data_IF_442272444790
#
_entry.id   IF_442272444790
#
_cell.length_a   1.000
_cell.length_b   1.000
_cell.length_c   1.000
_cell.angle_alpha   90.00
_cell.angle_beta   90.00
_cell.angle_gamma   90.00
#
_symmetry.space_group_name_H-M   'P 1'
#
loop_
_entity.id
_entity.type
_entity.pdbx_description
1 polymer ?
#
# COMPACT_ATOMS: atom_id res chain seq x y z
N UNK A 1 54.26 2.47 -45.90
CA UNK A 1 52.78 2.58 -45.32
C UNK A 1 53.25 2.52 -43.92
N UNK A 2 53.55 3.49 -43.35
CA UNK A 2 53.71 4.02 -41.63
C UNK A 2 52.41 2.99 -41.08
N UNK A 3 52.93 2.18 -40.39
CA UNK A 3 52.39 1.04 -39.32
C UNK A 3 52.05 2.38 -37.77
N UNK A 4 51.17 2.83 -37.40
CA UNK A 4 50.79 3.17 -36.35
C UNK A 4 50.99 2.06 -35.33
N UNK A 5 52.34 2.26 -35.06
CA UNK A 5 52.24 1.67 -33.31
C UNK A 5 52.02 2.40 -32.62
N UNK A 6 50.72 1.51 -32.38
CA UNK A 6 49.04 1.70 -31.55
C UNK A 6 50.36 1.20 -29.99
N UNK A 7 50.16 2.42 -28.74
CA UNK A 7 51.07 2.26 -27.82
C UNK A 7 50.21 1.69 -26.39
N UNK A 8 50.45 -0.13 -26.77
CA UNK A 8 49.95 -0.12 -25.98
C UNK A 8 49.73 -0.43 -24.39
N UNK A 9 51.15 0.39 -24.31
CA UNK A 9 51.69 0.52 -22.40
C UNK A 9 51.05 1.93 -22.08
N UNK A 10 50.28 2.98 -23.18
CA UNK A 10 49.80 4.30 -22.69
C UNK A 10 48.36 3.63 -23.11
N UNK A 11 47.58 3.07 -23.78
CA UNK A 11 46.09 2.88 -23.77
C UNK A 11 46.11 1.75 -22.54
N UNK A 12 46.90 1.05 -22.10
CA UNK A 12 46.70 -0.05 -20.84
C UNK A 12 46.51 0.65 -19.74
N UNK A 13 47.07 2.22 -19.80
CA UNK A 13 47.09 3.06 -18.41
C UNK A 13 45.79 3.65 -18.27
N UNK A 14 45.09 3.86 -19.41
CA UNK A 14 43.71 4.53 -19.70
C UNK A 14 43.08 3.99 -19.07
N UNK A 15 43.03 2.59 -20.15
CA UNK A 15 42.03 1.29 -19.47
C UNK A 15 41.52 0.90 -18.07
N UNK A 16 42.78 1.08 -17.30
CA UNK A 16 42.64 0.75 -15.96
C UNK A 16 41.83 2.01 -14.82
N UNK A 17 42.07 2.71 -15.29
CA UNK A 17 41.24 4.22 -14.60
C UNK A 17 39.41 4.16 -15.07
N UNK A 18 39.52 3.96 -16.46
CA UNK A 18 38.08 3.55 -17.31
C UNK A 18 37.49 2.67 -16.89
N UNK A 19 38.48 1.94 -16.85
CA UNK A 19 37.37 0.30 -16.40
C UNK A 19 37.11 0.47 -14.53
N UNK A 20 37.68 1.44 -14.06
CA UNK A 20 37.35 1.37 -12.70
C UNK A 20 35.84 2.36 -12.74
N UNK A 21 35.89 3.17 -13.19
CA UNK A 21 34.74 4.38 -13.61
C UNK A 21 34.04 3.47 -14.25
N UNK A 22 33.58 2.74 -15.07
CA UNK A 22 32.69 1.92 -15.87
C UNK A 22 32.33 1.02 -14.83
N UNK A 23 32.81 0.26 -13.72
CA UNK A 23 32.64 -1.01 -13.22
C UNK A 23 32.06 0.34 -11.97
N UNK A 24 32.30 1.09 -11.32
CA UNK A 24 31.79 2.03 -10.42
C UNK A 24 30.54 2.57 -10.94
N UNK A 25 30.36 3.07 -11.93
CA UNK A 25 28.99 3.10 -12.66
C UNK A 25 28.01 2.01 -12.64
N UNK A 26 28.35 1.02 -13.17
CA UNK A 26 27.52 -0.39 -13.09
C UNK A 26 27.34 -0.62 -11.89
N UNK A 27 28.14 -0.57 -10.65
CA UNK A 27 27.37 -1.03 -9.07
C UNK A 27 26.69 -0.10 -8.84
N UNK A 28 26.85 1.78 -9.25
CA UNK A 28 25.73 2.15 -9.32
C UNK A 28 24.28 2.20 -9.60
N UNK A 29 24.55 1.45 -10.62
CA UNK A 29 23.17 1.63 -11.01
C UNK A 29 22.68 0.32 -10.31
N UNK A 30 23.10 -1.00 -10.17
CA UNK A 30 22.83 -1.97 -9.66
C UNK A 30 22.23 -1.61 -8.61
N UNK A 31 22.85 -0.94 -7.61
CA UNK A 31 22.68 -1.12 -6.18
C UNK A 31 21.15 0.13 -6.04
N UNK A 32 21.10 0.97 -6.99
CA UNK A 32 19.87 2.35 -6.72
C UNK A 32 18.63 1.19 -7.43
N UNK A 33 18.68 0.49 -8.15
CA UNK A 33 17.79 -0.52 -8.93
C UNK A 33 17.25 -1.34 -7.55
N UNK A 34 18.19 -2.37 -6.62
CA UNK A 34 18.32 -2.53 -5.34
C UNK A 34 17.52 -2.34 -4.18
N UNK A 35 17.97 -0.80 -4.15
CA UNK A 35 17.41 0.04 -3.07
C UNK A 35 16.08 0.33 -3.61
N UNK A 36 15.86 0.96 -4.37
CA UNK A 36 14.14 1.31 -4.73
C UNK A 36 13.50 0.02 -4.98
N UNK A 37 14.05 -1.59 -4.70
CA UNK A 37 12.80 -3.01 -4.51
C UNK A 37 13.23 -2.86 -3.11
N UNK A 38 14.06 -2.51 -2.62
CA UNK A 38 14.04 -2.75 -0.99
C UNK A 38 13.19 -1.57 -0.29
N UNK A 39 13.07 -0.38 -0.57
CA UNK A 39 12.04 0.32 -0.17
C UNK A 39 10.72 0.07 -0.42
N UNK A 40 10.13 -0.36 -1.68
CA UNK A 40 8.70 -0.73 -1.93
C UNK A 40 8.72 -1.79 -1.47
N UNK A 41 9.15 -2.63 -1.27
CA UNK A 41 9.03 -4.25 -0.43
C UNK A 41 8.44 -3.72 1.00
N UNK A 42 9.66 -2.62 1.77
CA UNK A 42 9.53 -2.17 3.10
C UNK A 42 8.32 -1.72 3.54
N UNK A 43 8.04 -0.57 2.25
CA UNK A 43 6.58 -0.14 2.43
C UNK A 43 5.24 -1.18 2.11
N UNK A 44 5.30 -1.85 1.36
CA UNK A 44 4.38 -2.99 1.09
C UNK A 44 4.37 -3.84 2.75
N UNK A 45 5.30 -3.96 3.53
CA UNK A 45 5.36 -4.82 4.34
C UNK A 45 4.21 -3.89 5.34
N UNK A 46 4.98 -2.61 5.26
CA UNK A 46 4.18 -1.44 6.60
C UNK A 46 2.51 -1.80 6.46
N UNK A 47 2.43 -1.24 4.94
CA UNK A 47 1.12 -1.06 4.86
C UNK A 47 -0.04 -3.24 5.12
N UNK A 48 0.54 -4.05 4.96
CA UNK A 48 0.09 -5.17 5.30
C UNK A 48 -0.36 -5.20 7.27
N UNK A 49 0.43 -4.38 7.97
CA UNK A 49 0.72 -4.66 9.41
C UNK A 49 -0.40 -3.06 9.52
N UNK A 50 -0.38 -2.03 8.84
CA UNK A 50 -1.14 -1.46 8.95
C UNK A 50 -2.92 -1.50 8.82
N UNK A 51 -2.89 -2.78 7.78
CA UNK A 51 -4.59 -3.39 7.21
C UNK A 51 -4.87 -4.52 8.30
N UNK A 52 -4.28 -4.87 8.87
CA UNK A 52 -4.40 -5.85 9.98
C UNK A 52 -5.00 -4.71 11.02
N UNK A 53 -4.04 -3.99 11.33
CA UNK A 53 -4.94 -3.26 12.26
C UNK A 53 -6.15 -2.21 12.36
N UNK A 54 -6.41 -2.07 10.73
CA UNK A 54 -7.39 -1.47 10.43
C UNK A 54 -8.66 -2.15 10.61
N UNK A 55 -8.27 -3.68 10.07
CA UNK A 55 -9.33 -4.62 10.19
C UNK A 55 -9.17 -4.98 11.68
N UNK A 56 -8.81 -4.99 12.78
CA UNK A 56 -9.22 -5.06 13.85
C UNK A 56 -10.33 -4.34 14.31
N UNK A 57 -9.81 -2.68 14.12
CA UNK A 57 -11.11 -1.59 14.03
C UNK A 57 -12.31 -2.10 13.52
N UNK A 58 -12.02 -1.91 12.40
CA UNK A 58 -13.23 -2.44 11.67
C UNK A 58 -14.02 -3.75 11.59
N UNK A 59 -13.37 -4.94 12.25
CA UNK A 59 -14.45 -5.85 12.88
C UNK A 59 -14.84 -5.50 14.68
N UNK A 60 -14.28 -5.10 15.67
CA UNK A 60 -14.98 -4.31 16.28
C UNK A 60 -16.43 -3.39 16.16
N UNK A 61 -16.14 -2.77 15.32
CA UNK A 61 -17.17 -1.65 14.74
C UNK A 61 -18.43 -2.46 14.34
N UNK A 62 -17.44 -3.66 13.48
CA UNK A 62 -19.42 -4.10 12.59
C UNK A 62 -19.61 -5.11 13.05
N UNK A 63 -19.12 -6.08 14.05
CA UNK A 63 -19.71 -6.34 15.54
C UNK A 63 -20.23 -5.93 16.34
N UNK A 64 -20.65 -4.68 16.65
CA UNK A 64 -20.61 -3.89 17.67
C UNK A 64 -20.12 -4.28 19.43
N UNK A 65 -18.38 -4.70 19.14
CA UNK A 65 -17.55 -5.20 20.31
C UNK A 65 -17.14 -3.94 20.78
N UNK A 66 -18.21 -2.55 21.02
CA UNK A 66 -17.74 -1.57 21.72
C UNK A 66 -18.42 -1.06 22.74
N UNK A 67 -17.67 -0.88 23.70
CA UNK A 67 -18.15 -0.56 25.61
C UNK A 67 -19.44 0.64 25.85
N UNK A 68 -18.92 1.44 24.88
CA UNK A 68 -19.83 2.76 24.75
C UNK A 68 -20.83 3.20 23.24
N UNK A 69 -20.60 4.49 23.37
CA UNK A 69 -20.80 5.45 22.33
C UNK A 69 -19.64 6.49 21.82
N UNK A 70 -18.91 6.69 23.10
CA UNK A 70 -17.09 7.78 22.92
C UNK A 70 -16.33 6.71 22.34
N UNK A 71 -16.24 4.72 22.86
CA UNK A 71 -15.62 3.77 22.48
C UNK A 71 -15.49 3.60 20.90
N UNK A 72 -17.35 3.90 20.50
CA UNK A 72 -17.43 3.39 19.07
C UNK A 72 -16.76 4.62 18.01
N UNK A 73 -16.99 5.37 18.58
CA UNK A 73 -16.69 7.17 18.21
C UNK A 73 -14.49 7.06 18.05
N UNK A 74 -14.13 6.97 18.92
CA UNK A 74 -12.80 6.40 19.06
C UNK A 74 -12.39 5.56 18.11
N UNK A 75 -12.73 3.90 17.88
CA UNK A 75 -12.77 2.81 16.61
C UNK A 75 -12.45 3.78 15.54
N UNK A 76 -13.92 4.13 15.16
CA UNK A 76 -14.27 5.07 13.73
C UNK A 76 -13.23 5.75 13.80
N UNK A 77 -12.41 6.80 14.62
CA UNK A 77 -11.61 7.66 14.14
C UNK A 77 -10.16 7.15 13.72
N UNK A 78 -10.06 6.15 14.14
CA UNK A 78 -8.62 5.40 14.32
C UNK A 78 -8.76 4.63 13.06
N UNK A 79 -10.03 3.69 12.74
CA UNK A 79 -10.34 3.49 11.22
C UNK A 79 -9.63 4.09 10.41
N UNK A 80 -10.36 5.53 10.37
CA UNK A 80 -10.48 6.22 9.61
C UNK A 80 -8.99 7.12 9.19
N UNK A 81 -8.66 6.87 10.33
CA UNK A 81 -6.41 7.78 10.61
C UNK A 81 -5.64 6.20 9.77
N UNK A 82 -6.16 5.40 9.97
CA UNK A 82 -5.59 4.32 9.15
C UNK A 82 -5.86 4.13 7.79
N UNK A 83 -7.12 4.02 7.20
CA UNK A 83 -7.60 4.23 6.17
C UNK A 83 -6.57 5.30 5.37
N UNK A 84 -6.41 6.29 5.74
CA UNK A 84 -5.58 7.16 4.97
C UNK A 84 -4.57 7.12 5.09
N UNK A 85 -3.62 6.55 5.62
CA UNK A 85 -2.51 6.58 6.01
C UNK A 85 -2.04 4.98 4.90
N UNK A 86 -2.90 4.19 4.58
CA UNK A 86 -2.75 2.81 3.73
C UNK A 86 -3.11 3.64 2.67
N UNK A 87 -3.94 4.56 2.63
CA UNK A 87 -4.23 5.57 0.76
C UNK A 87 -3.11 5.63 0.33
N UNK A 88 -2.73 6.46 1.57
CA UNK A 88 -1.07 6.79 1.21
C UNK A 88 0.15 6.41 0.80
N UNK A 89 0.37 5.62 0.68
CA UNK A 89 1.01 4.25 0.97
C UNK A 89 0.84 3.35 -0.33
N UNK A 90 -0.39 3.38 -0.34
CA UNK A 90 -0.75 2.87 -1.81
C UNK A 90 -0.29 3.30 -2.70
N UNK A 91 -0.93 4.98 -2.68
CA UNK A 91 -0.64 5.87 -3.73
C UNK A 91 1.05 6.02 -4.07
N UNK A 92 2.14 5.66 -3.11
CA UNK A 92 3.86 5.64 -3.06
C UNK A 92 3.50 4.12 -3.93
N UNK A 93 3.20 3.20 -3.96
CA UNK A 93 3.30 1.83 -4.49
C UNK A 93 3.15 1.91 -6.11
N UNK A 94 1.54 2.24 -6.14
CA UNK A 94 1.47 2.48 -7.17
C UNK A 94 2.35 3.60 -8.32
N UNK A 95 2.54 4.33 -8.10
CA UNK A 95 3.49 5.38 -8.55
C UNK A 95 4.52 4.45 -8.97
N UNK A 96 5.18 3.82 -7.78
CA UNK A 96 6.87 3.13 -7.91
C UNK A 96 6.88 1.89 -9.28
N UNK A 97 5.68 1.01 -8.96
CA UNK A 97 5.05 0.24 -10.27
C UNK A 97 4.69 0.19 -11.39
N UNK A 98 3.75 1.05 -11.58
CA UNK A 98 3.27 1.88 -12.58
C UNK A 98 2.37 0.81 -13.11
N UNK A 99 1.86 -0.29 -12.46
CA UNK A 99 1.41 -1.85 -13.13
C UNK A 99 -0.11 -1.05 -13.02
N UNK A 100 -1.17 -1.40 -14.02
CA UNK A 100 -2.43 -0.95 -14.75
C UNK A 100 -3.17 -1.94 -13.66
N UNK A 101 -2.97 -3.33 -13.50
CA UNK A 101 -3.74 -4.26 -12.43
C UNK A 101 -3.79 -3.72 -11.17
N UNK A 102 -2.59 -3.43 -10.51
CA UNK A 102 -2.93 -2.86 -9.00
C UNK A 102 -3.04 -1.75 -8.78
N UNK A 103 -3.29 -0.38 -10.03
CA UNK A 103 -3.85 0.32 -10.28
C UNK A 103 -5.71 0.37 -10.03
N UNK A 104 -6.03 -0.83 -10.39
CA UNK A 104 -7.75 -0.94 -10.76
C UNK A 104 -7.91 -1.34 -9.14
N UNK A 105 -7.24 -2.31 -8.47
CA UNK A 105 -7.58 -2.68 -6.98
C UNK A 105 -7.31 -1.84 -5.96
N UNK A 106 -5.98 -1.05 -6.47
CA UNK A 106 -5.86 0.54 -5.16
C UNK A 106 -7.27 1.17 -5.40
N UNK A 107 -8.04 1.12 -6.59
CA UNK A 107 -9.17 2.24 -7.20
C UNK A 107 -10.11 1.27 -6.32
N UNK A 108 -10.61 0.29 -6.60
CA UNK A 108 -11.17 -0.45 -5.76
C UNK A 108 -11.43 -0.45 -4.90
N UNK A 109 -10.30 -0.79 -3.94
CA UNK A 109 -10.51 -0.97 -2.67
C UNK A 109 -10.55 0.92 -1.97
N UNK A 110 -9.86 1.98 -2.65
CA UNK A 110 -10.04 3.03 -2.27
C UNK A 110 -11.90 3.49 -2.40
N UNK A 111 -12.47 3.20 -3.37
CA UNK A 111 -14.43 3.10 -3.48
C UNK A 111 -15.12 2.60 -2.17
N UNK A 112 -14.59 1.50 -2.04
CA UNK A 112 -14.99 0.76 -0.77
C UNK A 112 -15.18 1.27 0.22
N UNK A 113 -13.62 1.38 0.56
CA UNK A 113 -13.13 2.39 1.71
C UNK A 113 -13.77 3.88 2.20
N UNK A 114 -13.90 4.41 1.46
CA UNK A 114 -14.63 5.89 0.94
C UNK A 114 -16.59 5.23 1.84
N UNK A 115 -16.86 4.16 0.88
CA UNK A 115 -18.43 3.84 1.75
C UNK A 115 -18.49 4.03 2.95
N UNK A 116 -17.56 2.67 3.10
CA UNK A 116 -17.36 2.97 4.88
C UNK A 116 -16.99 3.93 5.37
N UNK A 117 -16.56 5.29 5.32
CA UNK A 117 -15.96 6.46 5.89
C UNK A 117 -17.67 6.61 5.88
N UNK A 118 -17.28 7.06 5.37
CA UNK A 118 -19.42 7.82 4.38
C UNK A 118 -20.49 7.31 5.17
N UNK A 119 -20.61 6.36 5.71
CA UNK A 119 -21.34 5.24 6.55
C UNK A 119 -20.68 6.14 8.15
N UNK A 120 -19.56 5.55 8.60
CA UNK A 120 -19.00 6.34 10.03
C UNK A 120 -19.53 7.86 10.16
N UNK A 121 -19.01 8.21 8.84
CA UNK A 121 -19.73 9.95 9.36
C UNK A 121 -21.03 10.00 8.96
N UNK A 122 -22.05 9.60 8.60
CA UNK A 122 -23.58 9.36 8.68
C UNK A 122 -23.80 9.27 10.15
N UNK A 123 -23.61 8.43 10.65
CA UNK A 123 -23.27 8.41 11.97
C UNK A 123 -23.37 9.38 12.99
N UNK A 124 -21.48 10.11 12.85
CA UNK A 124 -21.20 10.90 13.46
C UNK A 124 -22.20 12.36 13.27
N UNK A 125 -22.94 12.37 12.23
CA UNK A 125 -23.19 13.13 12.12
C UNK A 125 -24.95 13.08 12.39
N UNK A 126 -25.11 11.92 12.80
CA UNK A 126 -26.88 12.17 13.28
C UNK A 126 -27.23 12.62 14.47
N UNK A 127 -27.55 13.41 15.17
CA UNK A 127 -27.93 14.29 16.46
C UNK A 127 -28.74 13.21 17.70
N UNK A 128 -28.94 12.03 17.15
CA UNK A 128 -29.72 10.98 18.17
C UNK A 128 -28.69 9.67 18.56
N UNK A 129 -27.35 10.02 17.83
CA UNK A 129 -26.53 8.78 17.94
C UNK A 129 -26.80 7.54 18.89
N UNK A 130 -27.84 6.51 18.19
CA UNK A 130 -28.17 5.25 18.94
C UNK A 130 -26.92 4.24 18.41
N UNK A 131 -26.76 3.59 19.60
CA UNK A 131 -25.71 2.68 19.14
C UNK A 131 -26.63 1.51 18.67
N UNK A 132 -27.94 1.31 19.40
CA UNK A 132 -28.71 0.07 18.64
C UNK A 132 -29.02 0.53 17.38
N UNK A 133 -29.54 1.49 16.93
CA UNK A 133 -30.41 2.16 15.28
C UNK A 133 -28.43 2.00 14.34
N UNK A 134 -27.42 2.22 14.79
CA UNK A 134 -26.31 2.02 14.42
C UNK A 134 -26.09 0.58 13.83
N UNK A 135 -25.88 -0.08 15.00
CA UNK A 135 -25.71 -1.97 14.86
C UNK A 135 -26.91 -2.15 14.10
N UNK A 136 -27.95 -2.28 14.17
CA UNK A 136 -29.40 -2.48 13.14
C UNK A 136 -28.66 -2.03 11.85
N UNK A 137 -28.63 -0.70 11.39
CA UNK A 137 -27.61 -0.27 10.27
C UNK A 137 -26.53 -1.08 9.39
N UNK A 138 -26.02 -1.60 10.33
CA UNK A 138 -24.92 -2.50 9.57
C UNK A 138 -24.97 -3.65 9.66
N UNK A 139 -26.01 -4.38 10.54
CA UNK A 139 -27.16 -5.45 9.48
C UNK A 139 -27.38 -5.60 8.84
N UNK A 140 -28.41 -4.70 8.19
CA UNK A 140 -28.90 -4.17 7.37
C UNK A 140 -27.97 -4.30 5.83
N UNK A 141 -27.13 -3.58 6.12
CA UNK A 141 -26.39 -3.40 4.85
C UNK A 141 -24.94 -4.46 4.61
N UNK A 142 -25.22 -5.51 6.00
CA UNK A 142 -24.38 -6.65 5.56
C UNK A 142 -25.09 -7.54 4.88
N UNK A 143 -26.78 -7.67 5.17
CA UNK A 143 -27.73 -8.46 3.89
C UNK A 143 -28.17 -7.71 3.11
N UNK A 144 -28.05 -7.24 2.59
CA UNK A 144 -28.97 -6.52 1.53
C UNK A 144 -27.98 -5.97 0.36
N UNK A 145 -26.72 -4.94 0.93
CA UNK A 145 -25.45 -4.75 -0.16
C UNK A 145 -24.48 -5.32 -0.46
N UNK A 146 -24.25 -6.27 0.44
CA UNK A 146 -22.65 -6.67 0.35
C UNK A 146 -21.67 -5.76 0.56
N UNK A 147 -22.16 -4.93 0.89
CA UNK A 147 -21.05 -3.80 1.14
C UNK A 147 -19.18 -4.13 1.93
N UNK A 148 -19.78 -4.67 3.20
CA UNK A 148 -18.64 -5.56 4.04
C UNK A 148 -18.30 -6.58 3.59
N UNK A 149 -18.79 -7.37 2.85
CA UNK A 149 -17.92 -8.45 2.22
C UNK A 149 -17.47 -7.72 0.89
N UNK A 150 -17.78 -6.92 0.31
CA UNK A 150 -16.90 -6.68 -0.74
C UNK A 150 -15.72 -5.79 -0.07
N UNK A 151 -15.80 -5.36 1.07
CA UNK A 151 -14.31 -4.66 1.47
C UNK A 151 -13.74 -5.26 1.88
N UNK A 152 -14.08 -6.29 2.25
CA UNK A 152 -13.32 -7.15 2.86
C UNK A 152 -12.25 -8.63 2.04
N UNK A 153 -13.54 -8.45 0.70
CA UNK A 153 -12.71 -9.33 -0.67
C UNK A 153 -11.19 -8.27 -1.03
N UNK A 154 -11.67 -6.84 -0.78
CA UNK A 154 -11.02 -5.70 -1.62
C UNK A 154 -9.40 -5.73 -0.36
N UNK A 155 -9.94 -5.75 0.38
CA UNK A 155 -8.80 -6.26 1.53
C UNK A 155 -7.86 -7.25 1.41
N UNK A 156 -8.52 -8.62 0.80
CA UNK A 156 -7.74 -9.13 0.78
C UNK A 156 -7.20 -9.53 -0.58
N UNK A 157 -7.54 -8.76 -1.56
CA UNK A 157 -6.78 -8.36 -2.50
C UNK A 157 -5.61 -7.45 -2.76
N UNK A 158 -5.75 -6.83 -1.65
CA UNK A 158 -5.06 -5.28 -1.48
C UNK A 158 -3.73 -6.33 -0.68
N UNK A 159 -4.03 -7.21 0.32
CA UNK A 159 -2.89 -8.08 1.31
C UNK A 159 -2.22 -8.68 -0.13
N UNK A 160 -2.46 -9.38 -0.86
CA UNK A 160 -2.50 -10.40 -1.63
C UNK A 160 -0.97 -9.61 -2.23
N UNK A 161 -1.60 -8.21 -2.95
CA UNK A 161 -0.70 -7.52 -3.86
C UNK A 161 0.71 -7.28 -2.91
N UNK A 162 0.36 -6.65 -2.00
CA UNK A 162 1.55 -6.15 -0.90
C UNK A 162 2.65 -7.32 -0.96
N UNK A 163 1.96 -8.52 -0.68
CA UNK A 163 2.51 -9.98 -0.31
C UNK A 163 3.19 -10.23 -1.26
N UNK A 164 3.08 -10.25 -2.84
CA UNK A 164 4.00 -10.22 -3.69
C UNK A 164 4.81 -9.23 -4.10
N UNK A 165 4.41 -8.15 -3.38
CA UNK A 165 5.81 -6.94 -3.26
C UNK A 165 6.93 -7.32 -2.68
N UNK A 166 6.50 -7.71 -1.55
CA UNK A 166 7.05 -8.23 -0.44
C UNK A 166 7.97 -9.23 -0.35
N UNK A 167 7.63 -10.07 -1.41
CA UNK A 167 8.51 -11.56 -1.55
C UNK A 167 9.17 -11.11 -3.17
N UNK A 168 9.24 -9.56 -3.69
CA UNK A 168 9.61 -9.61 -4.86
C UNK A 168 9.46 -10.22 -6.27
N UNK A 169 8.17 -10.55 -6.40
CA UNK A 169 7.70 -11.25 -7.42
C UNK A 169 7.09 -9.84 -7.95
N UNK A 170 6.50 -8.65 -7.55
CA UNK A 170 6.17 -7.89 -7.98
C UNK A 170 7.57 -6.98 -8.17
N UNK A 171 8.52 -5.89 -9.39
CA UNK A 171 9.01 -5.46 -8.76
C UNK A 171 8.88 -3.56 -9.38
N UNK A 172 9.53 -2.75 -8.73
CA UNK A 172 9.67 -1.17 -9.48
C UNK A 172 9.89 -1.39 -11.08
N UNK A 173 9.44 -0.47 -11.99
CA UNK A 173 9.51 -0.29 -12.90
C UNK A 173 11.35 0.46 -13.15
#
# INVERSE_FOLDING_TARGET
MQSCTLNWEIISRFISPISTFVIAFIVYQLWHKQKRKEVVATESKSIINDVFEMNKYFFEITHMNVKDEADLLIKMNDFRTLSYQIKAKLTFINNAIKNKDISNEIKKFGITNNKILDLFLMYETNKNRDLLDFGLHLELLNKDNNEIINFQNNISSILEICKEIAMYKITPS
#
